data_IF_214251723373
#
_entry.id   IF_214251723373
#
_cell.length_a   1.000
_cell.length_b   1.000
_cell.length_c   1.000
_cell.angle_alpha   90.00
_cell.angle_beta   90.00
_cell.angle_gamma   90.00
#
_symmetry.space_group_name_H-M   'P 1'
#
loop_
_entity.id
_entity.type
_entity.pdbx_description
1 polymer ?
#
# COMPACT_ATOMS: atom_id res chain seq x y z
N UNK A 1 9.91 -11.21 3.62
CA UNK A 1 11.03 -9.90 2.32
C UNK A 1 9.74 -8.98 2.48
N UNK A 2 9.85 -8.00 2.35
CA UNK A 2 8.93 -6.66 2.07
C UNK A 2 9.31 -6.21 0.44
N UNK A 3 8.22 -5.82 -0.33
CA UNK A 3 8.17 -5.95 -1.72
C UNK A 3 7.20 -4.82 -1.85
N UNK A 4 7.39 -3.48 -3.07
CA UNK A 4 6.67 -3.03 -3.40
C UNK A 4 5.14 -3.52 -4.31
N UNK A 5 3.48 -3.20 -4.31
CA UNK A 5 3.06 -3.62 -5.02
C UNK A 5 3.08 -3.42 -6.29
N UNK A 6 3.42 -2.67 -6.56
CA UNK A 6 3.34 -2.20 -7.76
C UNK A 6 4.98 -3.49 -9.27
N UNK A 7 5.65 -3.58 -8.18
CA UNK A 7 6.84 -4.55 -8.80
C UNK A 7 6.21 -5.68 -8.78
N UNK A 8 4.32 -6.43 -8.31
CA UNK A 8 3.89 -7.58 -8.17
C UNK A 8 3.04 -7.14 -9.08
N UNK A 9 2.46 -6.34 -9.97
CA UNK A 9 1.36 -6.17 -10.79
C UNK A 9 1.45 -7.18 -12.03
N UNK A 10 2.58 -7.49 -12.72
CA UNK A 10 2.07 -8.54 -13.73
C UNK A 10 1.53 -9.82 -13.18
N UNK A 11 1.63 -10.48 -12.02
CA UNK A 11 1.30 -11.57 -11.20
C UNK A 11 -0.15 -11.39 -11.10
N UNK A 12 -0.69 -10.26 -10.49
CA UNK A 12 -2.17 -9.74 -10.54
C UNK A 12 -2.97 -9.92 -11.74
N UNK A 13 -2.27 -9.07 -12.23
CA UNK A 13 -3.02 -8.80 -13.73
C UNK A 13 -2.97 -10.86 -14.41
N UNK A 14 -1.78 -11.15 -14.74
CA UNK A 14 -1.75 -12.73 -15.09
C UNK A 14 -2.59 -13.79 -14.44
N UNK A 15 -3.16 -13.36 -12.95
CA UNK A 15 -3.80 -14.39 -12.12
C UNK A 15 -2.33 -15.73 -12.03
N UNK A 16 -1.66 -15.79 -12.75
CA UNK A 16 -0.93 -16.99 -12.05
C UNK A 16 -0.52 -16.85 -10.14
N UNK A 17 -0.79 -18.32 -9.99
CA UNK A 17 -0.71 -18.57 -8.70
C UNK A 17 1.41 -18.05 -8.47
N UNK A 18 1.58 -17.56 -7.31
CA UNK A 18 2.61 -17.40 -7.14
C UNK A 18 3.35 -18.62 -6.55
N UNK A 19 2.45 -19.75 -6.15
CA UNK A 19 3.16 -20.83 -5.56
C UNK A 19 4.26 -20.68 -4.27
N UNK A 20 5.30 -21.07 -3.82
CA UNK A 20 6.02 -20.94 -2.38
C UNK A 20 6.43 -19.45 -2.44
N UNK A 21 6.92 -18.72 -3.35
CA UNK A 21 7.15 -17.59 -3.43
C UNK A 21 6.37 -16.62 -2.36
N UNK A 22 4.82 -17.09 -2.72
CA UNK A 22 3.86 -16.31 -1.80
C UNK A 22 3.92 -16.15 -0.93
N UNK A 23 4.39 -17.23 -0.28
CA UNK A 23 4.98 -17.18 1.30
C UNK A 23 6.14 -16.37 1.90
N UNK A 24 6.90 -15.81 1.20
CA UNK A 24 8.22 -15.40 1.23
C UNK A 24 7.81 -13.71 1.55
N UNK A 25 7.13 -13.15 0.36
CA UNK A 25 7.29 -11.66 -0.08
C UNK A 25 5.86 -11.06 0.85
N UNK A 26 6.01 -10.12 1.12
CA UNK A 26 4.92 -9.58 1.68
C UNK A 26 4.52 -8.19 1.08
N UNK A 27 3.21 -8.17 -0.01
CA UNK A 27 3.40 -6.70 -0.53
C UNK A 27 3.38 -5.66 0.35
N UNK A 28 3.86 -4.27 0.21
CA UNK A 28 3.94 -2.87 0.62
C UNK A 28 2.50 -2.35 -0.37
N UNK A 29 1.78 -2.03 -0.35
CA UNK A 29 0.88 -1.13 -1.28
C UNK A 29 0.75 0.43 -0.57
N UNK A 30 1.00 1.11 -1.85
CA UNK A 30 1.61 2.19 -1.15
C UNK A 30 0.69 3.28 -2.36
N UNK A 31 0.41 4.59 -1.82
CA UNK A 31 -0.53 5.81 -2.50
C UNK A 31 -0.41 6.22 -1.57
N UNK A 32 0.20 7.59 -2.17
CA UNK A 32 0.60 9.01 -1.33
C UNK A 32 -0.17 10.27 -1.93
N UNK A 33 -1.31 9.68 -2.10
CA UNK A 33 -2.60 10.69 -2.37
C UNK A 33 -3.10 10.89 -0.67
N UNK A 34 -3.78 12.42 -0.98
CA UNK A 34 -4.64 12.32 0.53
C UNK A 34 -6.03 11.51 0.55
N UNK A 35 -6.45 11.05 -0.23
CA UNK A 35 -7.26 10.74 -0.23
C UNK A 35 -7.20 8.49 -0.71
N UNK A 36 -6.10 8.40 -0.79
CA UNK A 36 -5.61 6.81 -1.33
C UNK A 36 -6.45 6.82 -2.25
N UNK A 37 -6.60 7.12 -3.53
CA UNK A 37 -7.38 6.67 -4.52
C UNK A 37 -6.71 6.24 -5.51
N UNK A 38 -5.36 5.73 -5.91
CA UNK A 38 -4.86 5.24 -6.74
C UNK A 38 -4.71 3.61 -6.71
N UNK A 39 -4.79 3.07 -5.23
CA UNK A 39 -5.13 1.60 -5.30
C UNK A 39 -6.95 1.24 -5.30
N UNK A 40 -6.79 0.32 -6.27
CA UNK A 40 -8.49 -0.26 -6.27
C UNK A 40 -8.43 -1.45 -5.33
N UNK A 41 -9.51 -1.60 -4.97
CA UNK A 41 -10.00 -2.63 -3.45
C UNK A 41 -9.71 -3.96 -4.06
N UNK A 42 -9.77 -4.74 -5.59
CA UNK A 42 -9.52 -5.37 -6.08
C UNK A 42 -8.04 -5.77 -6.07
N UNK A 43 -7.16 -4.94 -6.19
CA UNK A 43 -5.54 -4.94 -6.22
C UNK A 43 -5.27 -5.39 -4.48
N UNK A 44 -6.09 -4.79 -3.97
CA UNK A 44 -5.46 -5.30 -2.36
C UNK A 44 -6.04 -7.00 -1.92
N UNK A 45 -6.87 -7.22 -2.26
CA UNK A 45 -7.61 -8.43 -3.10
C UNK A 45 -7.10 -9.60 -3.06
N UNK A 46 -6.23 -9.37 -4.35
CA UNK A 46 -5.37 -10.06 -5.18
C UNK A 46 -3.83 -10.53 -4.39
N UNK A 47 -3.68 -9.71 -3.63
CA UNK A 47 -2.45 -9.22 -3.39
C UNK A 47 -2.24 -10.22 -1.88
N UNK A 48 -3.68 -9.87 -0.83
CA UNK A 48 -4.00 -10.91 0.32
C UNK A 48 -4.23 -12.20 -0.16
N UNK A 49 -4.79 -12.78 -1.30
CA UNK A 49 -5.30 -14.06 -1.80
C UNK A 49 -3.84 -14.22 -2.19
N UNK A 50 -2.90 -14.00 -2.87
CA UNK A 50 -1.67 -14.73 -3.22
C UNK A 50 -0.62 -14.97 -2.41
N UNK A 51 -0.32 -13.42 -1.50
CA UNK A 51 0.79 -13.25 -0.31
C UNK A 51 0.40 -13.59 1.23
N UNK A 52 -0.88 -13.43 1.50
CA UNK A 52 -1.40 -13.79 3.29
C UNK A 52 -1.22 -12.82 3.41
N UNK A 53 -0.58 -11.92 3.49
CA UNK A 53 0.42 -11.03 4.55
C UNK A 53 0.42 -9.72 3.16
N UNK A 54 -0.21 -8.09 3.87
CA UNK A 54 0.41 -7.18 3.45
C UNK A 54 0.50 -6.05 4.52
N UNK A 55 1.60 -5.06 4.09
CA UNK A 55 1.08 -3.73 4.57
C UNK A 55 1.21 -2.53 3.59
N UNK A 56 0.45 -1.36 4.80
CA UNK A 56 0.12 -0.08 3.89
C UNK A 56 1.53 0.48 3.97
N UNK A 57 1.80 1.79 3.23
CA UNK A 57 2.70 2.50 3.09
C UNK A 57 2.62 4.38 2.53
N UNK A 58 2.98 4.81 3.77
CA UNK A 58 2.32 6.72 3.76
C UNK A 58 3.43 7.02 3.63
N UNK A 59 3.19 8.05 3.54
CA UNK A 59 4.69 9.20 3.10
C UNK A 59 4.45 10.61 4.63
N UNK A 60 5.89 10.79 4.64
CA UNK A 60 6.24 11.77 5.64
C UNK A 60 6.73 13.16 4.51
N UNK A 61 7.31 12.68 4.14
CA UNK A 61 8.23 13.58 3.18
C UNK A 61 8.50 13.19 1.75
N UNK A 62 8.55 14.24 0.35
CA UNK A 62 8.57 13.27 -0.78
C UNK A 62 7.58 12.85 -1.38
N UNK A 63 7.48 12.21 -2.02
CA UNK A 63 6.86 11.40 -3.11
C UNK A 63 5.68 12.40 -4.03
N UNK A 64 5.47 13.90 -3.73
CA UNK A 64 4.75 14.57 -4.70
C UNK A 64 5.05 14.98 -6.02
N UNK A 65 6.66 15.85 -5.82
CA UNK A 65 7.38 15.93 -6.81
C UNK A 65 8.63 15.86 -7.09
N UNK A 66 9.31 15.05 -8.00
CA UNK A 66 10.75 15.39 -7.97
C UNK A 66 11.49 16.66 -7.59
N UNK A 67 10.94 17.20 -7.61
CA UNK A 67 11.33 19.03 -7.45
C UNK A 67 11.16 19.64 -6.01
N UNK A 68 10.11 18.87 -5.24
CA UNK A 68 9.61 19.33 -4.09
C UNK A 68 11.15 19.83 -3.12
N UNK A 69 10.70 20.99 -3.25
CA UNK A 69 11.56 21.42 -1.75
C UNK A 69 11.58 21.86 -0.59
N UNK A 70 9.87 21.75 -0.38
CA UNK A 70 9.57 22.26 0.75
C UNK A 70 8.75 21.14 1.52
N UNK A 71 8.75 20.41 2.49
CA UNK A 71 7.07 19.34 3.14
C UNK A 71 6.42 20.07 3.02
N UNK A 72 5.44 19.82 2.48
CA UNK A 72 3.90 19.43 2.93
C UNK A 72 3.25 19.14 3.71
N UNK A 73 3.82 19.16 4.97
CA UNK A 73 3.53 18.10 6.18
C UNK A 73 1.39 17.99 6.58
N UNK A 74 0.68 19.26 6.10
CA UNK A 74 -0.54 18.85 5.55
C UNK A 74 -1.24 17.83 5.00
N UNK A 75 -0.11 17.82 3.51
CA UNK A 75 -0.63 16.36 2.78
C UNK A 75 -0.38 15.38 2.94
N UNK A 76 0.65 15.17 3.46
CA UNK A 76 1.32 14.02 4.05
C UNK A 76 0.30 13.48 5.79
N UNK A 77 0.09 14.40 6.60
CA UNK A 77 -0.83 14.46 8.13
C UNK A 77 -1.89 13.24 6.89
N UNK A 78 -2.84 13.97 5.96
CA UNK A 78 -3.84 13.60 5.86
C UNK A 78 -3.58 12.08 5.09
N UNK A 79 -2.74 12.08 3.90
CA UNK A 79 -2.45 10.90 3.51
C UNK A 79 -2.35 9.42 4.74
N UNK A 80 -1.23 9.85 5.87
CA UNK A 80 -1.32 8.89 7.20
C UNK A 80 -2.57 8.61 7.90
N UNK A 81 -3.41 10.05 7.93
CA UNK A 81 -5.07 9.41 8.65
C UNK A 81 -5.84 8.64 7.39
N UNK A 82 -5.68 8.80 6.30
CA UNK A 82 -6.62 8.35 5.14
C UNK A 82 -5.98 6.50 5.43
N UNK A 83 -4.74 6.40 5.25
CA UNK A 83 -4.13 4.94 5.59
C UNK A 83 -4.72 4.14 6.69
N UNK A 84 -4.80 5.05 8.01
CA UNK A 84 -5.72 4.44 9.29
C UNK A 84 -7.20 4.06 8.53
N UNK A 85 -7.63 5.38 8.24
CA UNK A 85 -9.25 4.79 7.83
C UNK A 85 -9.26 4.10 6.92
N UNK A 86 -8.63 3.89 5.76
CA UNK A 86 -9.06 2.86 5.07
C UNK A 86 -8.45 1.39 5.48
N UNK A 87 -7.48 1.09 6.08
CA UNK A 87 -7.06 -0.39 6.80
C UNK A 87 -8.53 -0.39 8.21
N UNK A 88 -9.17 0.22 8.78
CA UNK A 88 -10.64 0.25 9.34
C UNK A 88 -11.79 -0.12 8.15
N UNK A 89 -11.89 0.34 7.65
CA UNK A 89 -12.71 0.25 6.47
C UNK A 89 -12.88 -1.34 6.38
N UNK A 90 -11.53 -1.88 5.48
CA UNK A 90 -11.04 -3.02 5.08
C UNK A 90 -11.34 -4.47 6.39
N UNK A 91 -10.99 -3.91 7.42
CA UNK A 91 -11.43 -4.42 8.53
C UNK A 91 -12.82 -4.81 9.10
N UNK A 92 -13.67 -3.93 8.45
CA UNK A 92 -15.13 -3.65 8.90
C UNK A 92 -16.31 -4.45 7.78
N UNK A 93 -15.34 -4.85 6.66
CA UNK A 93 -16.29 -5.48 5.99
C UNK A 93 -16.44 -7.09 6.03
N UNK A 94 -17.26 -7.23 5.38
CA UNK A 94 -17.91 -9.15 5.33
C UNK A 94 -16.57 -10.13 5.12
N UNK A 95 -15.73 -9.46 4.17
CA UNK A 95 -14.46 -10.29 4.09
C UNK A 95 -13.29 -9.24 3.93
N UNK A 96 -13.30 -9.57 5.71
CA UNK A 96 -12.16 -8.53 6.30
C UNK A 96 -10.49 -8.95 5.74
N UNK A 97 -9.88 -7.96 5.37
CA UNK A 97 -8.49 -7.47 5.35
C UNK A 97 -7.39 -7.21 6.71
N UNK A 98 -6.89 -7.69 7.14
CA UNK A 98 -5.76 -7.80 8.03
C UNK A 98 -4.73 -6.88 7.09
N UNK A 99 -4.16 -5.50 7.36
CA UNK A 99 -2.79 -4.88 7.00
C UNK A 99 -1.85 -4.79 8.60
N UNK A 100 -0.61 -5.92 8.53
CA UNK A 100 0.35 -5.97 9.75
C UNK A 100 1.04 -4.47 9.90
N UNK A 101 0.30 -3.16 9.13
CA UNK A 101 1.23 -2.31 9.71
C UNK A 101 1.04 -1.38 8.37
N UNK A 102 1.56 -0.17 9.23
CA UNK A 102 1.98 1.12 7.98
C UNK A 102 3.21 1.39 8.25
N UNK A 103 4.03 1.61 7.09
CA UNK A 103 5.11 1.54 7.00
C UNK A 103 5.18 3.48 6.73
N UNK A 104 5.86 4.67 7.16
CA UNK A 104 6.05 5.41 7.09
C UNK A 104 7.19 5.95 6.48
N UNK A 105 6.62 6.10 4.76
CA UNK A 105 8.31 6.44 4.15
C UNK A 105 8.97 8.26 4.09
N UNK A 106 10.51 8.53 3.88
CA UNK A 106 10.90 9.80 3.64
C UNK A 106 11.51 9.95 2.38
N UNK A 107 10.96 10.16 0.99
CA UNK A 107 11.55 10.06 0.10
C UNK A 107 12.43 11.16 -0.16
N UNK A 108 13.63 11.02 -1.33
CA UNK A 108 14.49 12.10 -1.15
C UNK A 108 14.87 11.37 -2.72
N UNK A 109 14.56 12.34 -3.98
CA UNK A 109 15.11 11.81 -5.15
C UNK A 109 15.70 13.32 -5.52
#
# INVERSE_FOLDING_TARGET
ILAWHDMLRSFIETGVKIGELGKLIQPVVWDYSEYVQGVQEYTIRELVLNFGKIWASSAFKGADSPTAMYNRYVHYEKNNVQWVLQQRSFRQQSEPVNFEGIIITGWSR
#
